data_IF_712208323349
#
_entry.id   IF_712208323349
#
_cell.length_a   1.000
_cell.length_b   1.000
_cell.length_c   1.000
_cell.angle_alpha   90.00
_cell.angle_beta   90.00
_cell.angle_gamma   90.00
#
_symmetry.space_group_name_H-M   'P 1'
#
loop_
_entity.id
_entity.type
_entity.pdbx_description
1 polymer ?
#
# COMPACT_ATOMS: atom_id res chain seq x y z
N UNK A 1 -33.64 -30.77 58.52
CA UNK A 1 -33.77 -30.13 57.98
C UNK A 1 -32.49 -29.39 57.46
N UNK A 2 -31.63 -29.85 56.29
CA UNK A 2 -31.06 -29.27 55.18
C UNK A 2 -30.41 -30.40 54.08
N UNK A 3 -30.83 -29.87 53.34
CA UNK A 3 -30.55 -30.50 51.65
C UNK A 3 -29.35 -30.31 51.44
N UNK A 4 -29.07 -30.87 50.31
CA UNK A 4 -28.33 -30.46 48.89
C UNK A 4 -27.69 -31.70 48.24
N UNK A 5 -28.17 -32.25 47.01
CA UNK A 5 -27.18 -32.55 46.22
C UNK A 5 -26.60 -31.55 45.64
N UNK A 6 -25.53 -32.25 44.81
CA UNK A 6 -24.40 -31.86 43.86
C UNK A 6 -24.10 -32.64 43.24
N UNK A 7 -24.34 -33.66 42.05
CA UNK A 7 -23.60 -34.01 41.04
C UNK A 7 -22.15 -33.76 40.62
N UNK A 8 -21.10 -34.41 39.96
CA UNK A 8 -19.93 -34.23 39.96
C UNK A 8 -20.28 -34.63 38.11
N UNK A 9 -20.04 -33.09 37.21
CA UNK A 9 -20.34 -33.41 35.96
C UNK A 9 -18.81 -32.26 35.80
N UNK A 10 -17.24 -32.97 35.84
CA UNK A 10 -16.26 -32.18 34.93
C UNK A 10 -16.44 -32.46 33.53
N UNK A 11 -17.03 -30.94 33.11
CA UNK A 11 -16.81 -30.70 31.49
C UNK A 11 -15.33 -29.93 31.34
N UNK A 12 -14.99 -31.06 30.63
CA UNK A 12 -13.50 -30.70 30.10
C UNK A 12 -13.90 -29.69 28.51
N UNK A 13 -14.10 -28.73 28.79
CA UNK A 13 -14.20 -27.27 27.51
C UNK A 13 -12.28 -27.75 26.77
N UNK A 14 -12.19 -28.11 25.84
CA UNK A 14 -11.34 -27.96 25.09
C UNK A 14 -11.23 -26.84 23.97
N UNK A 15 -10.60 -25.52 25.05
CA UNK A 15 -10.66 -24.11 23.54
C UNK A 15 -9.70 -24.80 22.52
N UNK A 16 -9.85 -24.92 21.73
CA UNK A 16 -9.29 -25.01 20.68
C UNK A 16 -9.05 -23.08 19.97
N UNK A 17 -8.06 -23.30 19.96
CA UNK A 17 -7.70 -21.58 19.62
C UNK A 17 -6.96 -21.54 18.33
N UNK A 18 -8.12 -21.71 17.57
CA UNK A 18 -7.79 -21.43 16.61
C UNK A 18 -7.33 -19.91 15.88
N UNK A 19 -5.86 -19.84 16.01
CA UNK A 19 -5.47 -18.00 15.63
C UNK A 19 -5.42 -18.02 14.07
N UNK A 20 -6.77 -18.06 13.74
CA UNK A 20 -6.67 -17.43 12.30
C UNK A 20 -6.31 -15.95 12.36
N UNK A 21 -5.37 -15.56 11.79
CA UNK A 21 -4.68 -14.43 11.69
C UNK A 21 -5.67 -13.70 10.89
N UNK A 22 -7.02 -12.90 11.35
CA UNK A 22 -7.50 -12.02 10.79
C UNK A 22 -6.82 -10.83 10.70
N UNK A 23 -6.07 -10.64 9.75
CA UNK A 23 -5.46 -9.17 9.22
C UNK A 23 -6.45 -8.57 8.65
N UNK A 24 -7.18 -7.40 9.04
CA UNK A 24 -8.72 -6.37 9.24
C UNK A 24 -8.40 -5.84 7.64
N UNK A 25 -8.83 -6.77 6.44
CA UNK A 25 -8.73 -6.01 4.91
C UNK A 25 -9.83 -4.99 5.48
N UNK A 26 -9.70 -3.85 5.39
CA UNK A 26 -11.06 -3.12 5.78
C UNK A 26 -12.16 -3.19 4.41
N UNK A 27 -13.03 -4.04 5.11
CA UNK A 27 -14.18 -4.45 4.20
C UNK A 27 -14.94 -2.91 3.38
N UNK A 28 -14.76 -3.03 2.17
CA UNK A 28 -15.40 -1.73 1.37
C UNK A 28 -14.46 -0.81 0.23
N UNK A 29 -13.52 -1.47 0.57
CA UNK A 29 -12.26 -0.41 0.07
C UNK A 29 -12.02 -0.79 -1.80
N UNK A 30 -12.77 -0.48 -2.56
CA UNK A 30 -12.16 -1.44 -3.50
C UNK A 30 -10.99 -0.88 -4.51
N UNK A 31 -10.20 -2.11 -4.72
CA UNK A 31 -9.05 -1.97 -5.34
C UNK A 31 -9.20 -1.65 -6.86
N UNK A 32 -8.64 -0.65 -7.74
CA UNK A 32 -8.89 -0.24 -9.00
C UNK A 32 -7.43 -0.75 -9.79
N UNK A 33 -7.11 -0.62 -11.02
CA UNK A 33 -5.94 -0.71 -11.81
C UNK A 33 -6.03 0.14 -12.82
N UNK A 34 -5.57 0.75 -13.63
CA UNK A 34 -5.41 1.45 -14.97
C UNK A 34 -4.20 1.29 -15.30
N UNK A 35 -4.30 1.64 -16.44
CA UNK A 35 -2.62 1.56 -16.98
C UNK A 35 -2.85 2.66 -17.91
N UNK A 36 -1.46 3.39 -18.52
CA UNK A 36 -1.31 4.60 -18.26
C UNK A 36 0.56 5.08 -19.07
N UNK A 37 1.03 5.71 -20.11
CA UNK A 37 2.49 6.07 -20.57
C UNK A 37 2.84 7.30 -19.62
N UNK A 38 3.86 7.11 -18.80
CA UNK A 38 4.76 8.14 -18.48
C UNK A 38 5.02 9.04 -19.23
N UNK A 39 4.15 10.62 -19.21
CA UNK A 39 4.44 11.47 -20.00
C UNK A 39 5.84 12.60 -19.44
N UNK A 40 6.05 12.62 -17.99
CA UNK A 40 7.15 13.58 -17.39
C UNK A 40 7.10 12.53 -16.46
N UNK A 41 8.44 12.88 -15.93
CA UNK A 41 8.88 12.03 -14.74
C UNK A 41 9.90 13.02 -14.19
N UNK A 42 9.35 13.40 -13.08
CA UNK A 42 10.35 15.07 -12.59
C UNK A 42 11.05 14.47 -10.84
N UNK A 43 12.25 14.86 -10.48
CA UNK A 43 12.55 15.04 -8.90
C UNK A 43 11.85 15.73 -8.48
N UNK A 44 11.16 15.87 -7.72
CA UNK A 44 10.71 16.52 -6.84
C UNK A 44 11.06 16.65 -4.93
N UNK A 45 10.76 17.84 -4.28
CA UNK A 45 10.81 17.55 -2.76
C UNK A 45 9.41 17.35 -2.31
N UNK A 46 9.51 16.15 -1.70
CA UNK A 46 8.35 16.25 -0.77
C UNK A 46 7.68 16.64 0.11
N UNK A 47 7.01 17.80 -0.26
CA UNK A 47 6.58 18.75 0.42
C UNK A 47 4.94 18.59 0.16
N UNK A 48 4.26 19.55 0.91
CA UNK A 48 2.22 19.59 0.60
C UNK A 48 2.20 20.29 -0.36
N UNK A 49 3.19 21.10 -1.19
CA UNK A 49 2.66 21.55 -2.58
C UNK A 49 2.60 20.66 -3.44
N UNK A 50 4.02 19.87 -3.37
CA UNK A 50 4.37 19.14 -4.22
C UNK A 50 3.41 17.48 -4.68
N UNK A 51 2.65 17.22 -3.14
CA UNK A 51 1.63 16.59 -3.31
C UNK A 51 0.09 16.98 -3.39
N UNK A 52 -0.13 18.46 -4.01
CA UNK A 52 -1.37 19.28 -3.51
C UNK A 52 -1.75 18.76 -4.84
N UNK A 53 -2.72 17.87 -4.85
CA UNK A 53 -3.27 17.49 -6.32
C UNK A 53 -2.95 16.17 -6.83
N UNK A 54 -2.24 15.90 -6.37
CA UNK A 54 -1.05 14.56 -7.07
C UNK A 54 -1.92 13.14 -6.14
N UNK A 55 -1.73 12.18 -6.00
CA UNK A 55 -1.50 10.42 -5.48
C UNK A 55 -0.17 10.95 -5.12
N UNK A 56 -0.68 9.88 -3.65
CA UNK A 56 0.95 9.56 -2.86
C UNK A 56 1.07 8.16 -3.22
N UNK A 57 1.88 7.63 -3.50
CA UNK A 57 2.33 6.91 -4.37
C UNK A 57 3.51 5.76 -3.31
N UNK A 58 3.88 4.57 -3.33
CA UNK A 58 4.85 3.93 -2.47
C UNK A 58 4.67 4.09 -1.22
N UNK A 59 5.77 3.78 -0.16
CA UNK A 59 5.95 3.72 0.98
C UNK A 59 5.15 4.92 1.64
N UNK A 60 5.55 5.93 1.17
CA UNK A 60 5.21 7.06 1.31
C UNK A 60 3.56 7.55 1.95
N UNK A 61 2.81 6.55 0.46
CA UNK A 61 1.72 7.02 0.65
C UNK A 61 0.95 5.61 2.40
N UNK A 62 1.52 4.76 2.55
CA UNK A 62 1.60 3.64 3.55
C UNK A 62 1.65 5.07 5.26
N UNK A 63 2.74 5.57 4.74
CA UNK A 63 2.93 6.59 6.51
C UNK A 63 1.68 7.88 6.47
N UNK A 64 1.45 8.64 4.90
CA UNK A 64 0.23 9.84 4.79
C UNK A 64 -0.91 9.32 5.16
N UNK A 65 -1.11 7.67 5.28
CA UNK A 65 -2.81 7.38 5.89
C UNK A 65 -2.59 7.22 7.14
N UNK A 66 -1.64 7.66 8.44
CA UNK A 66 -2.06 7.74 9.76
C UNK A 66 -2.99 8.79 10.37
N UNK A 67 -2.97 9.29 9.35
CA UNK A 67 -3.65 11.18 10.10
C UNK A 67 -5.01 11.11 10.10
N UNK A 68 -5.56 10.51 11.16
CA UNK A 68 -6.67 11.11 11.87
C UNK A 68 -6.94 10.80 13.63
N UNK A 69 -6.17 10.21 14.38
CA UNK A 69 -5.52 10.08 15.38
C UNK A 69 -4.50 9.90 16.03
N UNK A 70 -4.19 11.08 17.05
CA UNK A 70 -2.85 11.19 16.88
C UNK A 70 -1.51 11.42 16.02
N UNK A 71 -1.72 12.79 15.53
CA UNK A 71 -0.36 13.46 15.02
C UNK A 71 -0.52 14.26 16.72
N UNK A 72 -0.02 13.56 17.72
CA UNK A 72 -0.12 14.15 18.79
C UNK A 72 1.21 13.46 20.01
N UNK A 73 2.32 14.17 20.05
CA UNK A 73 3.17 13.83 20.75
C UNK A 73 4.94 12.78 19.93
N UNK A 74 5.89 13.00 19.34
CA UNK A 74 7.16 12.83 19.66
C UNK A 74 7.54 11.79 20.55
N UNK A 75 6.19 10.32 19.85
CA UNK A 75 6.35 9.05 20.56
C UNK A 75 7.19 7.95 19.47
N UNK A 76 7.35 8.30 18.26
CA UNK A 76 8.11 7.84 17.47
C UNK A 76 9.16 7.94 17.34
N UNK A 77 10.25 8.93 18.34
CA UNK A 77 11.30 9.44 18.09
C UNK A 77 12.71 8.26 18.53
N UNK A 78 12.48 7.08 18.91
CA UNK A 78 13.74 5.95 19.30
C UNK A 78 12.78 3.91 19.04
N UNK A 79 11.77 4.08 18.70
CA UNK A 79 11.57 2.27 18.88
C UNK A 79 11.69 1.86 17.32
N UNK A 80 11.94 2.55 15.98
CA UNK A 80 12.11 1.28 14.86
C UNK A 80 12.99 2.45 14.14
N UNK A 81 14.46 2.32 14.54
CA UNK A 81 15.39 3.07 13.88
C UNK A 81 15.27 3.33 12.38
N UNK A 82 14.91 2.77 11.80
CA UNK A 82 14.78 2.55 10.05
C UNK A 82 13.65 3.08 9.43
N UNK A 83 12.42 3.34 9.96
CA UNK A 83 11.41 3.54 9.18
C UNK A 83 11.60 5.21 9.72
N UNK A 84 11.39 5.73 10.81
CA UNK A 84 11.88 7.02 11.11
C UNK A 84 13.22 7.74 10.02
N UNK A 85 14.24 6.99 9.74
CA UNK A 85 15.75 7.68 9.62
C UNK A 85 15.32 7.39 7.90
N UNK A 86 14.31 6.89 7.36
CA UNK A 86 13.89 6.93 5.87
C UNK A 86 12.99 8.61 6.01
N UNK A 87 12.47 8.92 6.56
CA UNK A 87 11.89 10.17 7.21
C UNK A 87 12.89 11.10 7.43
N UNK A 88 13.50 11.11 8.02
CA UNK A 88 14.05 11.94 9.41
C UNK A 88 15.44 12.43 8.64
N UNK A 89 16.26 11.12 7.80
CA UNK A 89 17.48 11.83 6.95
C UNK A 89 17.20 12.52 5.96
N UNK A 90 16.87 13.46 5.68
CA UNK A 90 16.97 14.92 5.21
C UNK A 90 16.99 14.48 3.62
N UNK A 91 16.90 13.44 2.77
CA UNK A 91 16.28 13.47 1.53
C UNK A 91 15.18 12.98 1.40
N UNK A 92 14.26 14.38 1.23
CA UNK A 92 12.77 14.80 1.07
C UNK A 92 12.78 14.77 -0.49
N UNK A 93 13.69 14.12 -1.80
CA UNK A 93 13.33 13.97 -2.93
C UNK A 93 12.54 12.53 -3.46
N UNK A 94 11.67 12.61 -3.83
CA UNK A 94 11.00 11.59 -4.67
C UNK A 94 10.47 12.14 -6.16
N UNK A 95 10.12 11.38 -6.74
CA UNK A 95 9.51 11.69 -8.04
C UNK A 95 7.86 11.89 -8.30
N UNK A 96 7.76 12.93 -8.59
CA UNK A 96 6.39 13.19 -9.61
C UNK A 96 6.35 12.35 -10.91
N UNK A 97 5.34 11.20 -11.63
CA UNK A 97 5.14 11.18 -12.47
C UNK A 97 3.87 11.82 -13.18
N UNK A 98 3.83 12.22 -14.37
CA UNK A 98 2.46 12.69 -14.82
C UNK A 98 2.20 11.34 -15.90
N UNK A 99 1.37 10.71 -15.89
CA UNK A 99 0.93 9.67 -16.14
C UNK A 99 -0.24 9.57 -17.73
N UNK A 100 -0.39 10.07 -18.90
CA UNK A 100 -1.37 9.83 -20.14
C UNK A 100 -2.24 8.27 -19.61
N UNK A 101 -3.36 8.53 -19.36
CA UNK A 101 -4.26 6.70 -19.01
C UNK A 101 -5.07 6.88 -20.49
N UNK A 102 -5.11 5.64 -20.97
CA UNK A 102 -5.80 4.91 -21.89
C UNK A 102 -7.13 5.49 -22.18
N UNK A 103 -8.27 6.47 -21.31
CA UNK A 103 -9.03 7.11 -21.21
C UNK A 103 -8.57 8.75 -21.83
N UNK A 104 -7.93 9.09 -22.08
CA UNK A 104 -7.16 10.19 -22.34
C UNK A 104 -7.47 10.97 -21.43
N UNK A 105 -7.56 10.66 -19.63
CA UNK A 105 -7.45 11.39 -18.52
C UNK A 105 -6.10 11.39 -18.31
N UNK A 106 -4.77 12.67 -17.38
CA UNK A 106 -3.79 12.65 -16.80
C UNK A 106 -3.95 12.32 -15.59
N UNK A 107 -3.27 12.00 -15.04
CA UNK A 107 -2.66 11.29 -13.68
C UNK A 107 -1.64 11.90 -13.31
N UNK A 108 -1.17 12.96 -11.95
CA UNK A 108 -0.19 12.77 -11.49
C UNK A 108 0.13 12.39 -10.19
N UNK A 109 1.30 11.43 -10.38
CA UNK A 109 1.66 10.61 -8.72
C UNK A 109 3.19 11.04 -8.10
N UNK A 110 2.83 11.23 -6.82
CA UNK A 110 4.45 11.47 -6.27
C UNK A 110 4.95 10.06 -5.44
N UNK A 111 5.73 9.51 -5.81
CA UNK A 111 6.52 8.55 -5.42
C UNK A 111 8.07 8.60 -4.74
N UNK A 112 8.22 7.40 -3.59
CA UNK A 112 9.67 6.92 -3.76
C UNK A 112 10.61 5.95 -4.76
N UNK A 113 9.75 5.70 -5.51
CA UNK A 113 10.13 4.81 -6.75
C UNK A 113 11.05 5.90 -8.00
N UNK A 114 12.00 5.16 -8.45
CA UNK A 114 12.50 6.44 -8.68
C UNK A 114 12.96 5.65 -10.02
N UNK A 115 12.95 3.88 -10.39
CA UNK A 115 13.15 3.29 -11.61
C UNK A 115 12.08 3.67 -13.12
N UNK A 116 10.93 4.49 -12.48
CA UNK A 116 10.15 4.90 -13.77
C UNK A 116 10.30 6.04 -14.48
N UNK A 117 10.36 5.87 -16.25
CA UNK A 117 11.11 7.01 -17.05
C UNK A 117 9.83 7.19 -17.82
N UNK A 118 10.39 8.33 -18.70
CA UNK A 118 9.61 9.05 -19.48
C UNK A 118 8.96 8.02 -20.43
N UNK A 119 7.87 7.83 -21.11
CA UNK A 119 7.71 6.59 -22.03
C UNK A 119 7.13 5.45 -21.86
N UNK A 120 7.85 4.96 -20.49
CA UNK A 120 7.52 3.72 -19.80
C UNK A 120 5.61 3.54 -19.50
N UNK A 121 5.37 2.78 -20.01
CA UNK A 121 4.19 2.05 -19.34
C UNK A 121 3.96 1.52 -18.27
N UNK A 122 2.85 1.91 -17.42
CA UNK A 122 2.93 1.86 -15.70
C UNK A 122 1.54 1.42 -15.76
N UNK A 123 1.43 0.36 -14.42
CA UNK A 123 0.13 0.27 -14.14
C UNK A 123 -0.03 1.30 -12.92
N UNK A 124 -1.41 1.94 -12.57
CA UNK A 124 -1.91 2.64 -11.40
C UNK A 124 -2.90 2.36 -10.81
N UNK A 125 -2.69 1.56 -9.23
CA UNK A 125 -3.18 0.89 -8.47
C UNK A 125 -3.88 1.92 -7.38
N UNK A 126 -5.10 2.09 -6.95
CA UNK A 126 -5.71 2.89 -6.00
C UNK A 126 -6.51 2.28 -5.34
N UNK A 127 -6.34 2.34 -3.91
CA UNK A 127 -7.57 1.77 -2.83
C UNK A 127 -7.87 2.74 -1.99
N UNK A 128 -8.44 3.32 -1.72
CA UNK A 128 -9.19 4.78 -1.12
C UNK A 128 -8.29 5.63 -1.30
N UNK A 129 -7.60 6.18 -0.19
CA UNK A 129 -6.66 7.42 -0.26
C UNK A 129 -5.35 6.46 -0.82
N UNK A 130 -4.78 5.49 -0.35
CA UNK A 130 -3.42 5.04 -1.22
C UNK A 130 -3.31 4.81 -3.06
N UNK A 131 -2.24 4.95 -3.31
CA UNK A 131 -2.16 4.61 -4.33
C UNK A 131 -0.78 3.60 -4.60
N UNK A 132 -0.13 3.32 -5.96
CA UNK A 132 0.64 2.83 -5.76
C UNK A 132 1.00 2.73 -7.70
N UNK A 133 2.26 3.14 -7.97
CA UNK A 133 2.55 3.14 -9.34
C UNK A 133 3.18 1.96 -9.58
N UNK A 134 3.61 1.23 -10.94
CA UNK A 134 4.65 0.74 -10.92
C UNK A 134 4.93 -0.03 -12.49
N UNK A 135 5.94 0.02 -12.92
CA UNK A 135 6.51 -0.26 -14.20
C UNK A 135 5.45 -1.54 -14.87
N UNK A 136 4.70 -1.62 -16.06
CA UNK A 136 4.15 -2.73 -16.80
C UNK A 136 4.84 -2.47 -18.15
N UNK A 137 4.48 -4.03 -18.64
CA UNK A 137 4.93 -4.48 -19.70
C UNK A 137 4.66 -3.18 -20.85
N UNK A 138 5.10 -2.66 -22.20
CA UNK A 138 4.74 -2.24 -22.96
C UNK A 138 3.10 -2.70 -23.80
N UNK A 139 2.63 -3.42 -23.77
CA UNK A 139 1.82 -4.16 -24.35
C UNK A 139 0.39 -3.56 -23.41
N UNK A 140 0.80 -3.64 -22.16
CA UNK A 140 -0.46 -2.82 -20.88
C UNK A 140 -1.08 -1.76 -21.92
N UNK A 141 -0.25 -1.00 -22.93
CA UNK A 141 -0.75 0.72 -23.03
C UNK A 141 -0.70 0.39 -24.26
N UNK A 142 -0.92 -0.74 -25.10
CA UNK A 142 -1.46 -0.84 -26.63
C UNK A 142 -2.79 -0.72 -26.86
N UNK A 143 -3.15 -0.02 -27.53
CA UNK A 143 -4.58 -0.43 -28.26
C UNK A 143 -5.00 -1.34 -28.62
N UNK A 144 -4.25 -2.14 -28.78
CA UNK A 144 -4.28 -3.42 -30.05
C UNK A 144 -4.63 -4.86 -29.33
N UNK A 145 -3.71 -4.50 -27.88
CA UNK A 145 -3.84 -5.27 -26.77
C UNK A 145 -5.50 -5.26 -25.48
N UNK A 146 -5.99 -4.13 -26.10
CA UNK A 146 -7.20 -4.01 -25.34
C UNK A 146 -8.27 -4.81 -24.50
N UNK A 147 -8.37 -6.17 -25.07
CA UNK A 147 -9.35 -6.89 -24.75
C UNK A 147 -8.56 -8.17 -24.04
N UNK A 148 -7.34 -7.73 -24.13
CA UNK A 148 -6.29 -9.02 -23.62
C UNK A 148 -5.98 -8.74 -21.99
N UNK A 149 -5.77 -7.13 -22.21
CA UNK A 149 -5.52 -6.29 -20.82
C UNK A 149 -6.73 -6.40 -20.02
N UNK A 150 -8.41 -6.52 -20.67
CA UNK A 150 -9.37 -6.96 -19.61
C UNK A 150 -9.86 -7.61 -18.97
N UNK A 151 -9.04 -9.15 -19.85
CA UNK A 151 -9.13 -10.16 -19.63
C UNK A 151 -8.13 -10.71 -18.13
N UNK A 152 -7.14 -9.75 -18.45
CA UNK A 152 -5.93 -10.45 -16.86
C UNK A 152 -6.13 -9.23 -16.32
N UNK A 153 -6.89 -8.00 -16.60
CA UNK A 153 -7.25 -7.08 -15.29
C UNK A 153 -7.26 -7.69 -13.95
N UNK A 154 -8.50 -8.86 -13.84
CA UNK A 154 -8.57 -9.22 -12.50
C UNK A 154 -7.67 -9.55 -11.71
N UNK A 155 -6.55 -10.73 -12.51
CA UNK A 155 -5.25 -10.85 -11.85
C UNK A 155 -4.42 -9.93 -11.47
N UNK A 156 -4.28 -9.06 -11.93
CA UNK A 156 -3.78 -7.63 -11.79
C UNK A 156 -4.06 -7.05 -10.60
N UNK A 157 -5.34 -6.95 -10.51
CA UNK A 157 -5.98 -6.03 -9.04
C UNK A 157 -5.85 -7.26 -8.24
N UNK A 158 -5.86 -8.48 -8.13
CA UNK A 158 -5.49 -9.43 -6.97
C UNK A 158 -3.89 -9.18 -6.22
N UNK A 159 -3.33 -8.78 -7.58
CA UNK A 159 -1.33 -8.69 -6.94
C UNK A 159 -1.65 -6.88 -6.92
N UNK A 160 -2.57 -6.08 -6.90
CA UNK A 160 -2.38 -4.95 -6.50
C UNK A 160 -3.27 -5.08 -4.77
N UNK A 161 -4.10 -5.55 -4.59
CA UNK A 161 -4.83 -6.05 -3.53
C UNK A 161 -3.69 -6.50 -2.29
N UNK A 162 -2.76 -7.40 -3.00
CA UNK A 162 -1.87 -8.22 -2.11
C UNK A 162 -0.53 -6.85 -1.71
N UNK A 163 -0.47 -5.98 -2.80
CA UNK A 163 1.04 -4.53 -2.41
C UNK A 163 0.27 -4.11 -1.23
N UNK A 164 -0.98 -3.41 -1.41
CA UNK A 164 -2.10 -2.59 -0.77
C UNK A 164 -1.70 -2.98 0.92
N UNK A 165 -1.96 -4.51 1.29
CA UNK A 165 -2.01 -5.59 2.33
C UNK A 165 -1.01 -5.34 2.92
N UNK A 166 0.04 -5.42 1.76
CA UNK A 166 1.85 -4.97 2.94
C UNK A 166 1.83 -3.55 2.81
N UNK A 167 1.00 -2.84 2.43
CA UNK A 167 0.86 -1.33 3.02
C UNK A 167 0.84 -1.24 4.43
N UNK A 168 -0.61 -1.81 4.50
CA UNK A 168 -1.12 -2.07 5.36
C UNK A 168 -0.52 -2.07 6.95
N UNK A 169 0.19 -3.31 6.66
CA UNK A 169 0.98 -4.09 6.87
C UNK A 169 2.44 -3.15 7.60
N UNK A 170 3.06 -2.66 7.16
CA UNK A 170 4.18 -1.30 7.05
C UNK A 170 2.90 0.09 8.09
N UNK A 171 2.18 0.29 7.64
CA UNK A 171 1.31 1.27 8.62
C UNK A 171 1.15 0.91 9.98
N UNK A 172 0.86 -0.45 9.80
CA UNK A 172 0.27 -0.93 11.58
C UNK A 172 1.63 -1.56 12.24
N UNK A 173 2.45 -1.61 11.80
CA UNK A 173 4.12 -2.30 12.38
C UNK A 173 4.18 -1.25 13.73
N UNK A 174 4.49 -2.08 14.46
CA UNK A 174 4.70 -1.63 15.96
C UNK A 174 6.38 -2.09 16.34
N UNK A 175 6.83 -3.12 15.28
CA UNK A 175 7.98 -3.64 15.77
C UNK A 175 9.18 -3.26 14.90
N UNK A 176 10.28 -3.57 15.03
CA UNK A 176 12.05 -3.94 14.26
C UNK A 176 11.25 -4.25 12.93
N UNK A 177 11.09 -5.99 13.81
CA UNK A 177 11.01 -6.96 12.71
C UNK A 177 9.81 -6.82 11.89
N UNK A 178 8.52 -6.51 12.08
CA UNK A 178 6.96 -6.18 11.90
C UNK A 178 7.48 -5.26 10.56
N UNK A 179 8.53 -4.17 10.67
CA UNK A 179 8.91 -3.16 9.89
C UNK A 179 9.50 -3.45 9.02
N UNK A 180 10.71 -4.69 8.82
CA UNK A 180 11.28 -5.37 8.08
C UNK A 180 10.71 -5.92 6.97
N UNK A 181 9.59 -6.60 7.43
CA UNK A 181 9.14 -7.52 7.04
C UNK A 181 7.98 -7.11 5.91
N UNK A 182 7.27 -5.82 6.26
CA UNK A 182 5.96 -5.37 5.81
C UNK A 182 7.19 -4.57 4.61
N UNK A 183 8.29 -4.01 4.88
CA UNK A 183 9.04 -3.26 3.36
C UNK A 183 9.38 -4.55 2.75
N UNK A 184 10.08 -5.49 3.00
CA UNK A 184 10.59 -6.79 2.03
C UNK A 184 9.28 -7.07 1.43
N UNK A 185 7.93 -7.53 1.77
CA UNK A 185 6.77 -7.81 0.97
C UNK A 185 6.08 -6.48 0.24
N UNK A 186 6.38 -5.45 0.73
CA UNK A 186 5.95 -4.29 -0.10
C UNK A 186 7.24 -4.25 -1.77
N UNK A 187 8.38 -4.21 -1.24
CA UNK A 187 9.57 -4.38 -2.27
C UNK A 187 9.11 -5.80 -3.60
N UNK A 188 8.51 -6.66 -2.67
CA UNK A 188 8.09 -8.13 -3.48
C UNK A 188 6.76 -7.75 -4.73
N UNK A 189 6.31 -7.21 -4.09
CA UNK A 189 4.43 -6.92 -4.36
C UNK A 189 4.43 -5.78 -4.97
N UNK A 190 5.23 -4.69 -4.86
CA UNK A 190 4.35 -3.25 -5.24
C UNK A 190 5.55 -2.90 -6.51
N UNK A 191 6.83 -3.36 -6.44
CA UNK A 191 7.70 -2.55 -7.20
C UNK A 191 7.76 -3.85 -8.34
N UNK A 192 7.27 -3.96 -9.25
CA UNK A 192 7.17 -4.55 -10.67
C UNK A 192 7.66 -3.61 -11.79
#
# INVERSE_FOLDING_TARGET
MKAIETILLAAVTSALVSACDHIPTRVGQSTTVQFGVVQRAEQVTLDSNAMQGALVGGMLGAVAGRGDSTIGNAALGAKVGTIGAAAAEGNRSGMAYTVAMADGSSTRIVTDQREIKQGDCVAIERTGNAANIRRAASSYCDPANARAVEAVTPTIRTAAVECQRAKEELAGATTEAEVDLAARKISLLCDA
#
